data_IF_625747634931
#
_entry.id   IF_625747634931
#
_cell.length_a   1.000
_cell.length_b   1.000
_cell.length_c   1.000
_cell.angle_alpha   90.00
_cell.angle_beta   90.00
_cell.angle_gamma   90.00
#
_symmetry.space_group_name_H-M   'P 1'
#
loop_
_entity.id
_entity.type
_entity.pdbx_description
1 polymer ?
#
# COMPACT_ATOMS: atom_id res chain seq x y z
N UNK A 1 -16.53 11.16 -0.93
CA UNK A 1 -16.16 9.68 -0.07
C UNK A 1 -14.64 9.87 -0.50
N UNK A 2 -13.63 9.78 0.72
CA UNK A 2 -12.31 9.67 0.87
C UNK A 2 -11.55 8.87 -0.17
N UNK A 3 -10.28 9.16 -0.75
CA UNK A 3 -9.83 8.57 -1.40
C UNK A 3 -8.79 7.43 -0.65
N UNK A 4 -9.33 6.34 -0.51
CA UNK A 4 -8.32 4.86 0.00
C UNK A 4 -6.59 4.68 -0.74
N UNK A 5 -5.77 4.75 0.74
CA UNK A 5 -4.90 4.25 0.25
C UNK A 5 -3.85 3.50 1.10
N UNK A 6 -4.29 2.39 0.78
CA UNK A 6 -3.55 1.16 1.73
C UNK A 6 -2.42 0.94 1.22
N UNK A 7 -1.38 0.87 2.04
CA UNK A 7 -0.26 0.65 2.08
C UNK A 7 0.48 -0.61 2.71
N UNK A 8 0.94 -1.74 1.64
CA UNK A 8 1.44 -2.74 1.95
C UNK A 8 2.84 -2.82 1.68
N UNK A 9 3.43 -4.36 2.27
CA UNK A 9 4.85 -4.43 1.75
C UNK A 9 5.18 -5.99 1.96
N UNK A 10 5.27 -6.54 1.16
CA UNK A 10 5.63 -8.08 1.15
C UNK A 10 6.65 -8.00 2.71
N UNK A 11 7.16 -8.02 3.12
CA UNK A 11 7.92 -8.29 4.42
C UNK A 11 8.11 -6.87 5.30
N UNK A 12 8.29 -7.10 6.27
CA UNK A 12 8.96 -6.44 7.45
C UNK A 12 10.32 -5.99 7.15
N UNK A 13 10.46 -3.99 7.98
CA UNK A 13 11.47 -3.29 7.49
C UNK A 13 11.70 -2.85 6.51
N UNK A 14 11.13 -2.57 5.27
CA UNK A 14 11.03 -1.71 4.12
C UNK A 14 10.22 -0.42 4.39
N UNK A 15 10.00 -0.48 5.54
CA UNK A 15 9.54 1.30 5.72
C UNK A 15 8.60 1.71 5.65
N UNK A 16 7.46 0.98 5.44
CA UNK A 16 5.95 1.35 4.97
C UNK A 16 5.23 2.28 5.95
N UNK A 17 5.65 2.15 7.07
CA UNK A 17 5.29 2.91 8.22
C UNK A 17 5.81 4.10 8.23
N UNK A 18 7.16 4.34 7.68
CA UNK A 18 7.72 5.39 7.15
C UNK A 18 7.13 6.11 6.57
N UNK A 19 6.86 6.08 5.20
CA UNK A 19 6.45 6.03 4.09
C UNK A 19 4.80 6.68 4.52
N UNK A 20 4.13 5.73 4.60
CA UNK A 20 2.70 6.14 5.38
C UNK A 20 2.34 7.50 6.02
N UNK A 21 3.44 7.25 6.90
CA UNK A 21 3.39 8.36 8.12
C UNK A 21 3.91 9.72 6.93
N UNK A 22 4.79 9.93 6.54
CA UNK A 22 5.36 11.11 6.17
C UNK A 22 4.81 11.58 4.90
N UNK A 23 4.19 10.53 4.36
CA UNK A 23 2.91 11.05 2.95
C UNK A 23 2.01 11.54 3.64
N UNK A 24 1.50 11.06 4.84
CA UNK A 24 0.51 11.83 5.61
C UNK A 24 0.58 13.05 5.54
N UNK A 25 1.75 13.07 6.51
CA UNK A 25 2.12 14.73 6.92
C UNK A 25 1.98 15.51 5.48
N UNK A 26 2.87 15.34 4.30
CA UNK A 26 3.06 15.68 2.88
C UNK A 26 1.40 16.32 2.73
N UNK A 27 0.44 15.19 2.65
CA UNK A 27 -0.57 16.02 1.98
C UNK A 27 -1.46 16.65 3.10
N UNK A 28 -1.70 16.30 4.64
CA UNK A 28 -1.89 17.74 5.66
C UNK A 28 -0.90 18.68 5.14
N UNK A 29 -0.16 19.09 4.91
CA UNK A 29 0.75 20.40 4.76
C UNK A 29 0.00 20.99 3.35
N UNK A 30 -0.23 20.36 2.16
CA UNK A 30 -0.87 20.74 1.07
C UNK A 30 -2.33 20.25 1.44
N UNK A 31 -2.30 21.16 2.46
CA UNK A 31 -4.07 21.40 3.01
C UNK A 31 -5.07 20.15 2.66
N UNK A 32 -4.93 18.97 2.81
CA UNK A 32 -5.63 17.96 2.65
C UNK A 32 -6.41 17.08 3.82
N UNK A 33 -7.56 17.41 3.77
CA UNK A 33 -8.18 16.46 5.51
C UNK A 33 -7.47 15.30 4.81
N UNK A 34 -6.64 14.70 6.01
CA UNK A 34 -5.48 12.99 5.95
C UNK A 34 -6.07 12.66 7.39
N UNK A 35 -6.44 11.47 6.64
CA UNK A 35 -6.75 10.49 8.24
C UNK A 35 -5.27 9.31 7.86
N UNK A 36 -4.68 9.04 8.91
CA UNK A 36 -3.42 8.03 8.86
C UNK A 36 -4.48 7.11 9.79
N UNK A 37 -4.63 5.97 9.53
CA UNK A 37 -5.13 4.14 9.97
C UNK A 37 -3.80 3.12 9.99
N UNK A 38 -3.59 3.20 11.60
CA UNK A 38 -2.55 2.04 11.68
C UNK A 38 -3.15 0.95 11.56
N UNK A 39 -3.33 0.05 10.53
CA UNK A 39 -3.58 -1.33 10.48
C UNK A 39 -3.14 -2.80 10.76
N UNK A 40 -1.30 -2.22 11.35
CA UNK A 40 -0.81 -3.50 11.52
C UNK A 40 -1.07 -3.59 13.19
N UNK A 41 -2.40 -4.40 13.20
CA UNK A 41 -2.72 -4.80 14.86
C UNK A 41 -1.77 -5.99 15.17
N UNK A 42 -1.20 -6.35 14.60
CA UNK A 42 0.29 -7.31 15.29
C UNK A 42 0.88 -6.77 15.84
N UNK A 43 1.22 -5.11 15.27
CA UNK A 43 2.94 -4.38 15.92
C UNK A 43 2.51 -3.03 15.52
N UNK A 44 1.56 -2.31 15.80
CA UNK A 44 1.02 -0.95 15.57
C UNK A 44 1.92 -0.11 16.40
N UNK A 45 2.42 0.78 15.39
CA UNK A 45 3.94 1.85 15.82
C UNK A 45 4.04 3.54 15.49
N UNK A 46 2.56 3.20 14.86
CA UNK A 46 2.51 4.96 14.32
C UNK A 46 2.33 5.61 15.51
N UNK A 47 1.79 5.74 16.23
CA UNK A 47 1.43 6.25 17.48
C UNK A 47 2.85 6.82 17.79
N UNK A 48 3.69 5.73 18.43
CA UNK A 48 5.03 5.93 18.89
C UNK A 48 5.94 7.05 17.97
N UNK A 49 5.92 6.92 16.38
CA UNK A 49 6.15 7.64 15.25
C UNK A 49 6.00 8.82 15.18
N UNK A 50 4.94 9.07 16.17
CA UNK A 50 3.94 10.80 15.94
C UNK A 50 4.12 11.23 17.53
N UNK A 51 4.91 10.26 18.42
CA UNK A 51 4.90 11.08 19.72
C UNK A 51 3.56 10.93 20.46
N UNK A 52 2.51 10.49 19.86
CA UNK A 52 1.25 10.33 20.90
C UNK A 52 1.51 9.55 21.77
N UNK A 53 0.67 9.26 22.94
CA UNK A 53 0.41 8.66 23.94
C UNK A 53 -0.80 7.56 23.70
N UNK A 54 -0.25 5.94 23.89
CA UNK A 54 -1.26 5.44 23.33
C UNK A 54 -2.36 4.76 24.64
N UNK A 55 -3.39 6.01 24.94
CA UNK A 55 -3.96 5.72 25.67
C UNK A 55 -5.42 6.27 26.00
N UNK A 56 -5.89 6.60 24.35
CA UNK A 56 -7.13 6.56 23.75
C UNK A 56 -7.69 5.49 22.96
N UNK A 57 -8.49 5.56 22.48
CA UNK A 57 -9.61 4.67 21.64
C UNK A 57 -9.24 4.38 20.63
N UNK A 58 -8.61 2.80 20.36
CA UNK A 58 -7.90 2.59 18.57
C UNK A 58 -8.94 1.55 18.03
N UNK A 59 -8.31 1.09 17.39
CA UNK A 59 -9.41 -0.37 16.44
C UNK A 59 -9.34 -1.38 17.44
N UNK A 60 -8.27 -1.89 18.47
CA UNK A 60 -8.62 -2.51 19.20
C UNK A 60 -9.40 -2.66 20.26
N UNK A 61 -9.84 -1.50 20.61
CA UNK A 61 -11.13 -1.14 21.59
C UNK A 61 -12.19 -1.69 21.04
N UNK A 62 -12.37 -0.87 19.54
CA UNK A 62 -13.58 -1.11 18.81
C UNK A 62 -13.57 -2.68 18.42
N UNK A 63 -12.87 -3.20 18.43
CA UNK A 63 -12.75 -4.72 17.69
C UNK A 63 -13.59 -5.31 19.18
N UNK A 64 -13.07 -4.91 20.18
CA UNK A 64 -13.04 -6.27 21.48
C UNK A 64 -14.61 -5.06 21.59
N UNK A 65 -15.68 -4.29 21.15
CA UNK A 65 -16.64 -3.35 21.56
C UNK A 65 -16.24 -2.59 22.80
N UNK A 66 -15.65 -2.57 23.36
CA UNK A 66 -15.47 -1.55 24.78
C UNK A 66 -15.78 -0.23 23.81
N UNK A 67 -15.13 0.31 22.78
CA UNK A 67 -15.68 1.21 21.81
C UNK A 67 -17.09 1.05 21.13
N UNK A 68 -18.21 1.54 20.68
CA UNK A 68 -18.79 1.25 19.69
C UNK A 68 -19.12 2.66 18.72
N UNK A 69 -18.36 3.40 18.85
CA UNK A 69 -18.66 4.73 18.02
C UNK A 69 -17.31 4.65 17.43
N UNK A 70 -17.06 4.48 16.07
CA UNK A 70 -16.16 4.60 15.38
C UNK A 70 -15.45 6.05 15.02
N UNK A 71 -16.12 7.31 14.95
CA UNK A 71 -15.73 8.62 15.10
C UNK A 71 -14.61 8.85 16.11
N UNK A 72 -15.07 7.85 17.60
CA UNK A 72 -14.24 8.18 18.83
C UNK A 72 -13.09 7.75 18.57
N UNK A 73 -12.60 6.92 17.65
CA UNK A 73 -11.10 6.25 17.27
C UNK A 73 -9.83 7.68 16.80
N UNK A 74 -11.16 8.92 16.17
CA UNK A 74 -10.50 9.96 15.62
C UNK A 74 -9.59 10.71 16.93
N UNK A 75 -8.34 10.84 16.17
CA UNK A 75 -7.20 11.53 17.23
C UNK A 75 -6.64 12.59 16.82
N UNK A 76 -6.28 13.71 17.18
CA UNK A 76 -5.72 14.75 16.83
C UNK A 76 -4.18 14.50 16.91
N UNK A 77 -3.39 14.89 15.94
CA UNK A 77 -2.03 14.75 16.04
C UNK A 77 -1.29 15.52 16.39
N UNK A 78 -1.79 17.34 16.52
CA UNK A 78 -1.20 18.46 16.27
C UNK A 78 -0.36 18.71 15.28
N UNK A 79 -0.70 18.06 14.18
CA UNK A 79 -0.56 18.57 12.61
C UNK A 79 -1.80 18.75 12.00
N UNK A 80 -1.97 20.15 11.46
CA UNK A 80 -2.74 20.44 10.95
C UNK A 80 -3.32 19.51 9.79
N UNK A 81 -4.88 19.77 9.53
CA UNK A 81 -4.99 18.47 8.75
C UNK A 81 -4.96 17.61 8.65
N UNK A 82 -3.99 16.61 9.85
CA UNK A 82 -4.14 15.33 10.04
C UNK A 82 -4.38 15.08 11.24
N UNK A 83 -5.02 13.43 11.06
CA UNK A 83 -6.05 12.62 12.13
C UNK A 83 -5.33 11.38 11.78
N UNK A 84 -5.63 10.84 13.21
CA UNK A 84 -4.84 9.76 13.34
C UNK A 84 -5.85 8.24 14.14
N UNK A 85 -5.67 7.34 13.78
CA UNK A 85 -6.63 6.26 14.22
C UNK A 85 -5.47 5.01 14.39
N UNK A 86 -5.28 4.94 15.64
CA UNK A 86 -4.29 3.45 16.66
C UNK A 86 -4.63 2.19 16.17
N UNK A 87 -4.24 1.64 15.51
CA UNK A 87 -3.83 0.03 15.74
C UNK A 87 -4.32 -0.94 17.30
N UNK A 88 -3.85 -0.09 18.25
CA UNK A 88 -4.08 -0.64 19.73
C UNK A 88 -3.78 -1.83 19.67
N UNK A 89 -2.59 -2.64 20.17
CA UNK A 89 -2.28 -3.61 20.07
C UNK A 89 -2.56 -4.55 21.55
N UNK A 90 -3.64 -3.72 22.44
CA UNK A 90 -2.91 -4.27 23.83
C UNK A 90 -4.39 -5.34 24.05
N UNK A 91 -4.61 -6.23 23.19
CA UNK A 91 -5.56 -7.53 23.06
C UNK A 91 -4.84 -8.65 22.39
N UNK A 92 -4.94 -9.58 23.19
CA UNK A 92 -3.91 -10.79 21.98
C UNK A 92 -4.99 -11.04 21.51
N UNK A 93 -4.98 -11.54 19.81
CA UNK A 93 -5.72 -12.32 18.85
C UNK A 93 -6.54 -11.15 18.21
N UNK A 94 -6.48 -9.73 18.43
CA UNK A 94 -6.77 -8.79 17.57
C UNK A 94 -6.56 -8.75 15.89
N UNK A 95 -5.97 -9.23 15.85
CA UNK A 95 -4.76 -9.82 14.63
C UNK A 95 -5.79 -10.69 13.61
N UNK A 96 -6.48 -11.32 14.43
CA UNK A 96 -7.59 -12.92 13.57
C UNK A 96 -8.41 -12.04 13.91
N UNK A 97 -9.03 -10.85 13.39
CA UNK A 97 -10.94 -10.54 13.25
C UNK A 97 -11.30 -11.51 12.21
N UNK A 98 -12.96 -11.61 12.88
CA UNK A 98 -13.77 -12.34 11.71
C UNK A 98 -14.29 -11.61 10.95
N UNK A 99 -14.88 -12.49 9.50
CA UNK A 99 -15.12 -11.57 8.64
C UNK A 99 -16.36 -10.36 8.57
N UNK A 100 -17.24 -10.36 9.81
CA UNK A 100 -18.25 -9.39 10.01
C UNK A 100 -17.60 -7.71 10.43
N UNK A 101 -16.76 -8.24 12.10
CA UNK A 101 -16.42 -7.19 11.84
C UNK A 101 -14.88 -6.31 11.10
N UNK A 102 -14.66 -7.21 10.48
CA UNK A 102 -13.54 -7.15 9.47
C UNK A 102 -14.43 -5.88 8.23
N UNK A 103 -15.48 -6.33 7.66
CA UNK A 103 -16.31 -5.60 6.84
C UNK A 103 -16.85 -4.78 7.41
N UNK A 104 -17.63 -4.43 8.44
CA UNK A 104 -17.56 -3.24 9.34
C UNK A 104 -16.94 -2.17 9.62
N UNK A 105 -15.48 -2.66 9.78
CA UNK A 105 -14.39 -1.74 9.90
C UNK A 105 -13.79 -0.83 8.62
N UNK A 106 -13.79 -1.93 7.22
CA UNK A 106 -13.82 -1.36 6.06
C UNK A 106 -14.79 -0.30 5.41
N UNK A 107 -15.99 -0.76 5.92
CA UNK A 107 -17.37 0.26 5.62
C UNK A 107 -17.36 1.70 6.54
N UNK A 108 -16.73 1.41 7.59
CA UNK A 108 -16.08 2.78 8.64
C UNK A 108 -15.67 3.79 8.14
N UNK A 109 -14.28 2.89 7.31
CA UNK A 109 -13.33 4.06 6.79
C UNK A 109 -13.65 4.24 5.58
N UNK A 110 -14.56 3.96 4.94
CA UNK A 110 -14.60 4.61 3.76
C UNK A 110 -16.00 5.43 3.66
N UNK A 111 -16.42 5.93 5.18
CA UNK A 111 -17.55 6.83 5.36
C UNK A 111 -16.58 7.75 5.93
N UNK A 112 -15.24 7.85 6.24
CA UNK A 112 -14.49 8.88 7.13
C UNK A 112 -14.48 10.23 6.07
N UNK A 113 -14.83 11.07 7.01
CA UNK A 113 -14.75 12.23 6.34
C UNK A 113 -13.22 13.22 5.95
N UNK A 114 -13.04 12.60 5.05
CA UNK A 114 -11.79 13.18 4.93
C UNK A 114 -11.14 13.35 3.14
N UNK A 115 -10.58 13.76 2.52
CA UNK A 115 -10.17 14.35 1.20
C UNK A 115 -9.08 12.59 1.09
N UNK A 116 -8.27 12.11 2.11
CA UNK A 116 -7.72 10.60 1.69
C UNK A 116 -7.47 10.26 3.48
N UNK A 117 -7.40 8.88 2.93
CA UNK A 117 -7.36 7.59 4.17
C UNK A 117 -6.08 7.16 4.11
N UNK A 118 -4.47 7.06 4.60
CA UNK A 118 -3.55 6.16 4.55
C UNK A 118 -3.69 5.15 5.44
N UNK A 119 -3.86 3.87 4.95
CA UNK A 119 -4.18 2.74 5.48
C UNK A 119 -2.66 2.08 5.97
N UNK A 120 -2.10 2.17 6.49
CA UNK A 120 -0.92 1.49 7.21
C UNK A 120 -1.11 0.06 7.67
N UNK A 121 -0.46 -0.60 6.68
CA UNK A 121 -0.70 -2.19 6.89
C UNK A 121 0.43 -3.44 7.35
N UNK A 122 0.13 -4.21 7.89
CA UNK A 122 1.10 -4.71 8.57
C UNK A 122 1.53 -5.96 7.52
N UNK A 123 2.95 -6.25 8.04
CA UNK A 123 3.76 -7.44 7.03
C UNK A 123 2.78 -8.52 6.82
N UNK A 124 3.40 -8.95 5.25
CA UNK A 124 3.13 -10.65 5.11
C UNK A 124 1.49 -10.27 4.36
N UNK A 125 0.74 -11.41 4.15
CA UNK A 125 0.18 -11.71 3.40
C UNK A 125 -1.23 -12.62 3.80
N UNK A 126 -1.30 -12.49 5.26
CA UNK A 126 -2.46 -12.60 5.76
C UNK A 126 -4.08 -12.23 5.02
N UNK A 127 -5.23 -12.91 5.42
CA UNK A 127 -6.28 -12.47 4.27
C UNK A 127 -7.00 -11.34 4.96
N UNK A 128 -6.38 -10.59 5.78
CA UNK A 128 -6.80 -9.60 6.48
C UNK A 128 -6.13 -8.32 6.12
N UNK A 129 -4.82 -8.28 5.72
CA UNK A 129 -4.16 -7.91 5.60
C UNK A 129 -4.87 -7.26 3.92
N UNK A 130 -4.56 -8.74 3.19
CA UNK A 130 -4.60 -8.78 1.75
C UNK A 130 -6.43 -7.80 1.69
N UNK A 131 -7.37 -8.12 2.26
CA UNK A 131 -8.91 -7.90 2.14
C UNK A 131 -8.85 -6.09 1.97
N UNK A 132 -8.14 -5.63 3.44
CA UNK A 132 -8.06 -3.78 3.12
C UNK A 132 -7.01 -3.33 2.16
N UNK A 133 -5.66 -4.04 1.79
CA UNK A 133 -5.11 -4.17 1.10
C UNK A 133 -6.15 -3.44 -0.61
N UNK A 134 -7.69 -4.92 -0.99
CA UNK A 134 -8.18 -4.66 -1.87
C UNK A 134 -9.01 -4.13 -1.33
N UNK A 135 -9.55 -3.07 -0.76
CA UNK A 135 -10.52 -1.94 -0.79
C UNK A 135 -10.20 -1.27 -1.90
N UNK A 136 -9.48 -1.23 -2.80
CA UNK A 136 -8.94 -0.22 -3.97
C UNK A 136 -8.18 -0.88 -4.93
N UNK A 137 -8.34 -0.17 -6.17
CA UNK A 137 -7.73 -1.05 -7.48
C UNK A 137 -6.25 -0.75 -7.38
N UNK A 138 -5.93 0.27 -6.49
CA UNK A 138 -4.74 0.75 -6.85
C UNK A 138 -4.04 0.97 -5.27
N UNK A 139 -3.78 0.10 -4.54
CA UNK A 139 -3.50 -0.08 -3.35
C UNK A 139 -1.75 -0.03 -3.35
N UNK A 140 -0.76 0.62 -2.40
CA UNK A 140 0.49 0.75 -2.52
C UNK A 140 1.19 -0.37 -1.96
N UNK A 141 2.50 -0.67 -2.88
CA UNK A 141 3.24 -1.45 -2.42
C UNK A 141 4.63 -0.75 -2.25
N UNK A 142 4.84 -1.14 -0.65
CA UNK A 142 6.57 -0.18 -0.28
C UNK A 142 7.54 -1.72 -0.55
N UNK A 143 8.62 -1.62 -1.44
CA UNK A 143 9.58 -2.38 -1.51
C UNK A 143 10.98 -1.48 -1.30
N UNK A 144 12.14 -2.51 -0.56
CA UNK A 144 13.70 -1.73 -0.43
C UNK A 144 14.36 -2.64 -1.82
N UNK A 145 15.24 -2.10 -2.03
CA UNK A 145 16.12 -2.28 -3.64
C UNK A 145 16.67 -3.38 -2.90
N UNK A 146 16.53 -4.67 -2.53
CA UNK A 146 16.72 -5.72 -1.65
C UNK A 146 16.15 -7.23 -2.92
N UNK A 147 16.94 -8.21 -3.42
CA UNK A 147 16.08 -9.78 -4.16
C UNK A 147 14.78 -9.94 -3.28
N UNK A 148 15.12 -10.00 -2.18
CA UNK A 148 14.09 -10.81 -1.10
C UNK A 148 12.84 -9.96 -0.78
N UNK A 149 13.04 -8.55 -0.94
CA UNK A 149 11.70 -7.51 -0.94
C UNK A 149 10.84 -7.52 -1.72
N UNK A 150 11.86 -7.54 -3.37
CA UNK A 150 11.25 -7.68 -4.61
C UNK A 150 10.38 -9.18 -4.47
N UNK A 151 10.92 -10.45 -4.21
CA UNK A 151 10.45 -11.47 -4.29
C UNK A 151 9.23 -11.53 -2.92
N UNK A 152 9.04 -10.88 -2.32
CA UNK A 152 8.37 -11.07 -1.26
C UNK A 152 7.00 -10.06 -1.62
N UNK A 153 6.93 -9.04 -2.57
CA UNK A 153 6.29 -8.05 -3.11
C UNK A 153 5.43 -8.70 -4.22
N UNK A 154 6.49 -9.43 -5.37
CA UNK A 154 5.33 -10.33 -5.68
C UNK A 154 5.02 -11.51 -5.02
N UNK A 155 5.17 -12.40 -4.04
CA UNK A 155 4.06 -12.82 -3.48
C UNK A 155 2.99 -12.69 -3.08
N UNK A 156 3.22 -11.48 -2.35
CA UNK A 156 1.93 -10.52 -1.81
C UNK A 156 0.71 -10.37 -2.96
N UNK A 157 1.28 -9.79 -3.72
CA UNK A 157 0.35 -9.36 -5.12
C UNK A 157 -0.24 -10.27 -5.81
N UNK A 158 0.43 -11.61 -6.03
CA UNK A 158 0.37 -12.98 -6.28
C UNK A 158 -1.08 -13.64 -5.42
N UNK A 159 -0.91 -13.30 -3.42
CA UNK A 159 -2.06 -13.52 -3.02
C UNK A 159 -3.16 -13.05 -3.38
N UNK A 160 -2.89 -11.29 -3.29
CA UNK A 160 -4.09 -10.27 -3.66
C UNK A 160 -4.21 -10.89 -5.11
N UNK A 161 -4.12 -11.03 -6.20
CA UNK A 161 -4.46 -11.23 -7.05
C UNK A 161 -5.53 -12.95 -7.14
N UNK A 162 -4.71 -13.47 -6.54
CA UNK A 162 -5.96 -14.96 -6.23
C UNK A 162 -6.95 -14.41 -5.86
N UNK A 163 -6.71 -13.74 -4.56
CA UNK A 163 -8.11 -13.37 -4.07
C UNK A 163 -8.97 -12.19 -4.21
N UNK A 164 -8.46 -11.60 -5.20
CA UNK A 164 -8.99 -10.78 -5.65
C UNK A 164 -10.20 -11.32 -6.79
N UNK A 165 -9.83 -12.20 -7.91
CA UNK A 165 -9.99 -13.65 -8.32
C UNK A 165 -10.98 -14.68 -8.11
N UNK A 166 -10.52 -15.03 -6.85
CA UNK A 166 -11.67 -15.61 -6.08
C UNK A 166 -12.94 -14.96 -5.77
N UNK A 167 -12.44 -13.38 -5.66
CA UNK A 167 -14.32 -13.13 -5.22
C UNK A 167 -14.74 -12.75 -6.73
N UNK A 168 -14.43 -13.03 -7.49
CA UNK A 168 -15.54 -12.62 -8.79
C UNK A 168 -16.23 -13.44 -8.99
N UNK A 169 -16.23 -15.03 -8.54
CA UNK A 169 -16.72 -15.77 -8.68
C UNK A 169 -18.33 -16.11 -7.12
N UNK A 170 -18.93 -16.82 -7.88
CA UNK A 170 -19.65 -17.16 -6.60
C UNK A 170 -19.79 -18.23 -5.88
N UNK A 171 -19.84 -18.34 -4.34
CA UNK A 171 -19.44 -19.14 -3.18
C UNK A 171 -19.71 -20.60 -3.83
N UNK A 172 -18.64 -21.67 -3.74
CA UNK A 172 -18.71 -22.87 -3.82
C UNK A 172 -18.73 -23.57 -5.85
N UNK A 173 -18.77 -21.97 -6.34
CA UNK A 173 -18.90 -22.44 -7.45
C UNK A 173 -17.57 -23.30 -8.48
N UNK A 174 -17.81 -24.02 -9.83
CA UNK A 174 -16.48 -24.74 -10.28
C UNK A 174 -15.47 -23.84 -10.41
N UNK A 175 -16.20 -22.60 -11.06
CA UNK A 175 -14.48 -21.86 -11.12
C UNK A 175 -13.90 -21.58 -9.89
N UNK A 176 -14.27 -21.44 -8.54
CA UNK A 176 -13.33 -21.21 -7.36
C UNK A 176 -12.81 -22.63 -7.15
N UNK A 177 -13.18 -23.66 -7.43
CA UNK A 177 -13.03 -24.99 -7.03
C UNK A 177 -11.30 -24.89 -8.13
N UNK A 178 -11.45 -24.73 -9.69
CA UNK A 178 -10.12 -24.47 -10.47
C UNK A 178 -9.45 -23.56 -9.77
N UNK A 179 -9.75 -22.34 -9.65
CA UNK A 179 -8.92 -21.92 -8.65
C UNK A 179 -8.39 -22.69 -7.65
N UNK A 180 -8.75 -23.27 -6.75
CA UNK A 180 -8.28 -23.66 -5.54
C UNK A 180 -7.35 -24.88 -5.76
N UNK A 181 -8.18 -25.78 -6.99
CA UNK A 181 -6.72 -26.95 -7.63
C UNK A 181 -5.81 -26.25 -8.25
N UNK A 182 -5.79 -25.49 -9.07
CA UNK A 182 -4.36 -24.88 -9.51
C UNK A 182 -3.34 -24.40 -8.28
N UNK A 183 -3.75 -23.85 -6.84
CA UNK A 183 -3.19 -23.41 -5.82
C UNK A 183 -2.53 -24.81 -5.42
N UNK A 184 -3.14 -25.92 -5.37
CA UNK A 184 -2.72 -27.33 -4.84
C UNK A 184 -1.45 -28.34 -5.98
N UNK A 185 -1.96 -27.91 -7.17
CA UNK A 185 -1.22 -28.65 -8.31
C UNK A 185 0.03 -27.99 -8.25
N UNK A 186 0.37 -26.94 -7.82
CA UNK A 186 1.48 -25.90 -8.02
C UNK A 186 2.15 -26.85 -7.04
N UNK A 187 1.61 -26.89 -5.64
CA UNK A 187 2.29 -27.48 -4.33
C UNK A 187 3.10 -28.79 -4.75
N UNK A 188 2.45 -29.31 -6.12
CA UNK A 188 3.05 -30.38 -6.44
C UNK A 188 4.07 -30.72 -7.94
N UNK A 189 4.57 -29.21 -7.77
CA UNK A 189 5.76 -28.45 -8.51
C UNK A 189 5.09 -28.16 -10.49
N UNK A 190 3.79 -28.37 -10.39
CA UNK A 190 3.76 -27.47 -11.80
C UNK A 190 3.21 -25.83 -11.69
N UNK A 191 3.94 -25.58 -12.44
CA UNK A 191 3.48 -23.53 -12.27
C UNK A 191 2.82 -23.56 -13.28
N UNK A 192 1.51 -23.06 -13.11
CA UNK A 192 0.44 -22.50 -14.13
C UNK A 192 0.61 -20.95 -14.12
N UNK A 193 0.70 -20.30 -15.21
CA UNK A 193 0.85 -18.98 -15.28
C UNK A 193 -0.64 -18.58 -14.86
N UNK A 194 -1.23 -17.35 -14.44
CA UNK A 194 -2.54 -16.61 -13.91
C UNK A 194 -3.44 -16.80 -15.29
N UNK A 195 -2.58 -16.73 -16.32
CA UNK A 195 -3.53 -16.77 -17.62
C UNK A 195 -3.60 -17.89 -17.54
N UNK A 196 -3.18 -19.06 -17.85
CA UNK A 196 -3.42 -20.41 -17.90
C UNK A 196 -4.35 -20.80 -17.29
N UNK A 197 -4.47 -20.44 -15.89
CA UNK A 197 -5.61 -20.59 -14.74
C UNK A 197 -6.97 -19.95 -15.20
N UNK A 198 -6.90 -18.64 -16.14
CA UNK A 198 -7.66 -18.14 -16.52
C UNK A 198 -8.70 -18.85 -17.60
N UNK A 199 -7.56 -18.94 -18.97
CA UNK A 199 -7.78 -20.03 -20.12
C UNK A 199 -8.51 -21.11 -19.86
N UNK A 200 -8.32 -22.18 -18.50
CA UNK A 200 -9.23 -23.40 -18.11
C UNK A 200 -10.20 -22.79 -17.62
N UNK A 201 -10.16 -21.76 -16.70
CA UNK A 201 -11.66 -21.67 -16.60
C UNK A 201 -12.74 -20.64 -17.77
N UNK A 202 -12.00 -20.09 -18.65
CA UNK A 202 -12.63 -19.66 -19.89
C UNK A 202 -13.14 -20.48 -20.96
N UNK A 203 -12.37 -21.61 -21.03
CA UNK A 203 -13.08 -23.17 -21.96
C UNK A 203 -14.27 -23.51 -21.45
N UNK A 204 -14.43 -23.36 -20.03
CA UNK A 204 -15.64 -24.02 -19.13
C UNK A 204 -16.94 -23.18 -19.01
N UNK A 205 -16.34 -21.56 -18.62
CA UNK A 205 -17.41 -20.76 -18.00
C UNK A 205 -17.36 -19.27 -18.57
N UNK A 206 -17.21 -19.33 -20.21
CA UNK A 206 -16.63 -18.38 -20.75
C UNK A 206 -17.50 -16.78 -19.77
N UNK A 207 -18.89 -16.71 -20.19
CA UNK A 207 -18.84 -15.32 -19.35
C UNK A 207 -18.44 -15.14 -18.31
N UNK A 208 -18.77 -16.07 -17.00
CA UNK A 208 -18.03 -15.46 -15.29
C UNK A 208 -16.79 -15.80 -15.66
N UNK A 209 -15.79 -15.95 -16.74
CA UNK A 209 -14.38 -15.66 -16.69
C UNK A 209 -14.06 -14.07 -17.35
N UNK A 210 -14.50 -14.08 -18.55
CA UNK A 210 -15.04 -12.40 -19.46
C UNK A 210 -14.91 -11.33 -18.01
N UNK A 211 -16.11 -11.45 -17.47
CA UNK A 211 -16.25 -10.81 -16.11
C UNK A 211 -15.62 -10.45 -15.41
N UNK A 212 -14.77 -11.44 -14.91
CA UNK A 212 -13.03 -11.70 -13.69
C UNK A 212 -12.05 -11.06 -14.74
N UNK A 213 -11.98 -11.18 -15.47
CA UNK A 213 -10.88 -10.64 -16.50
C UNK A 213 -10.77 -9.05 -16.54
N UNK A 214 -12.49 -8.79 -16.55
CA UNK A 214 -12.72 -7.38 -17.17
C UNK A 214 -11.90 -6.72 -15.66
N UNK A 215 -12.32 -7.21 -14.56
CA UNK A 215 -12.51 -6.71 -13.36
C UNK A 215 -10.93 -6.51 -12.77
N UNK A 216 -10.45 -7.77 -13.16
CA UNK A 216 -8.78 -8.00 -12.76
C UNK A 216 -8.13 -6.78 -13.53
N UNK A 217 -8.43 -6.52 -14.84
CA UNK A 217 -8.12 -5.22 -15.85
C UNK A 217 -8.03 -4.29 -14.46
N UNK A 218 -9.03 -3.86 -13.90
CA UNK A 218 -8.95 -2.84 -13.21
C UNK A 218 -7.86 -2.99 -12.07
N UNK A 219 -6.83 -3.99 -11.73
CA UNK A 219 -6.36 -3.95 -10.39
C UNK A 219 -4.93 -3.48 -11.11
N UNK A 220 -4.26 -1.82 -10.29
CA UNK A 220 -3.20 -1.53 -10.94
C UNK A 220 -2.55 -1.03 -9.30
N UNK A 221 -2.06 -2.06 -9.13
CA UNK A 221 -1.08 -1.63 -7.59
C UNK A 221 0.31 -0.50 -8.16
N UNK A 222 0.25 0.29 -6.95
CA UNK A 222 1.44 1.41 -7.30
C UNK A 222 2.44 0.78 -6.15
N UNK A 223 3.88 0.93 -6.82
CA UNK A 223 4.81 0.87 -6.37
C UNK A 223 5.34 2.22 -5.56
N UNK A 224 6.15 1.76 -4.39
CA UNK A 224 7.30 3.02 -4.07
C UNK A 224 8.47 2.06 -3.65
N UNK A 225 9.39 2.40 -4.65
CA UNK A 225 10.72 2.08 -4.46
C UNK A 225 11.37 3.02 -2.76
N UNK A 226 11.43 2.29 -2.05
CA UNK A 226 11.99 2.97 -0.64
C UNK A 226 13.52 2.59 -0.18
N UNK A 227 14.07 3.69 0.65
CA UNK A 227 15.96 3.21 0.52
C UNK A 227 16.45 2.56 -0.44
N UNK A 228 16.16 3.69 -1.75
CA UNK A 228 16.63 3.36 -2.61
C UNK A 228 18.64 4.13 -2.34
N UNK A 229 19.20 3.45 -2.98
CA UNK A 229 20.69 4.36 -3.28
C UNK A 229 21.00 4.94 -4.57
N UNK A 230 20.38 4.31 -5.84
CA UNK A 230 20.50 5.24 -6.92
C UNK A 230 20.10 4.09 -8.13
N UNK A 231 20.73 4.47 -9.27
CA UNK A 231 20.66 3.83 -10.50
C UNK A 231 20.94 2.37 -10.72
N UNK A 232 21.59 1.77 -9.48
CA UNK A 232 21.47 0.53 -9.77
C UNK A 232 20.58 -0.19 -9.40
N UNK A 233 19.16 0.48 -8.89
CA UNK A 233 18.03 -0.29 -7.96
C UNK A 233 17.05 -0.44 -9.38
N UNK A 234 17.72 0.08 -10.34
CA UNK A 234 16.16 0.28 -11.81
C UNK A 234 15.84 -1.07 -12.10
N UNK A 235 17.58 -2.13 -12.23
CA UNK A 235 16.92 -3.53 -12.62
C UNK A 235 16.16 -3.97 -11.76
N UNK A 236 16.22 -4.12 -10.44
CA UNK A 236 15.86 -5.08 -9.35
C UNK A 236 14.07 -3.93 -9.51
N UNK A 237 13.80 -3.25 -9.64
CA UNK A 237 12.67 -2.20 -9.74
C UNK A 237 11.81 -3.07 -10.91
N UNK A 238 13.07 -2.91 -11.67
CA UNK A 238 12.11 -3.84 -13.53
C UNK A 238 11.65 -5.28 -13.03
N UNK A 239 12.49 -6.10 -12.49
CA UNK A 239 12.51 -7.06 -12.48
C UNK A 239 10.93 -7.67 -11.95
N UNK A 240 10.08 -6.76 -10.98
CA UNK A 240 9.20 -6.41 -10.04
C UNK A 240 8.03 -6.41 -10.55
N UNK A 241 8.15 -5.53 -12.35
CA UNK A 241 6.88 -5.00 -13.79
C UNK A 241 6.93 -5.91 -14.32
N UNK A 242 8.09 -6.78 -14.40
CA UNK A 242 8.28 -7.80 -15.18
C UNK A 242 7.20 -9.15 -14.75
N UNK A 243 7.55 -9.48 -13.38
CA UNK A 243 6.85 -10.64 -13.00
C UNK A 243 5.45 -10.29 -12.67
N UNK A 244 5.13 -9.19 -12.18
CA UNK A 244 3.56 -8.60 -12.14
C UNK A 244 3.13 -8.74 -13.69
N UNK A 245 3.06 -8.21 -14.63
CA UNK A 245 2.71 -8.39 -15.93
C UNK A 245 2.91 -9.76 -16.80
N UNK A 246 3.74 -10.33 -16.16
CA UNK A 246 4.05 -11.82 -16.84
C UNK A 246 3.51 -13.25 -16.16
N UNK A 247 3.36 -13.14 -14.86
CA UNK A 247 3.23 -13.94 -14.19
C UNK A 247 1.47 -13.84 -13.96
N UNK A 248 1.41 -12.62 -13.69
CA UNK A 248 -0.31 -12.14 -12.69
C UNK A 248 -0.77 -11.61 -14.03
N UNK A 249 -0.61 -11.20 -14.86
CA UNK A 249 -1.15 -10.46 -15.63
C UNK A 249 -2.32 -8.79 -15.30
N UNK A 250 -1.71 -8.94 -14.36
CA UNK A 250 -1.61 -7.01 -14.04
C UNK A 250 -0.76 -5.87 -14.37
N UNK A 251 -0.91 -5.03 -14.15
CA UNK A 251 0.03 -4.11 -14.35
C UNK A 251 0.23 -3.28 -13.22
N UNK A 252 1.48 -3.08 -12.95
CA UNK A 252 1.70 -2.47 -11.48
C UNK A 252 2.69 -0.89 -12.28
N UNK A 253 2.66 0.10 -11.34
CA UNK A 253 3.46 1.17 -11.60
C UNK A 253 4.21 1.67 -10.62
N UNK A 254 5.51 2.15 -11.07
CA UNK A 254 6.35 3.24 -10.01
C UNK A 254 5.50 4.65 -9.81
N UNK A 255 5.25 4.93 -8.79
CA UNK A 255 4.84 6.03 -8.27
C UNK A 255 5.88 6.97 -7.24
N UNK A 256 7.02 6.28 -7.10
CA UNK A 256 7.79 7.28 -5.97
C UNK A 256 9.15 6.02 -6.52
N UNK A 257 10.38 6.84 -5.75
CA UNK A 257 11.55 6.86 -5.68
C UNK A 257 12.19 7.52 -4.45
N UNK A 258 12.26 6.71 -2.78
CA UNK A 258 12.54 7.51 -1.68
C UNK A 258 14.07 7.27 -1.62
N UNK A 259 14.97 7.95 -1.74
CA UNK A 259 16.10 7.31 -1.18
C UNK A 259 16.62 7.19 0.39
N UNK A 260 17.42 6.50 0.41
CA UNK A 260 17.94 5.92 1.54
C UNK A 260 18.16 7.22 2.22
N UNK A 261 17.81 7.16 3.81
CA UNK A 261 17.89 8.89 4.61
C UNK A 261 18.51 8.57 6.09
N UNK A 262 19.26 8.71 6.38
CA UNK A 262 19.86 8.31 7.48
C UNK A 262 19.03 9.12 8.57
N UNK A 263 19.32 10.25 8.10
CA UNK A 263 17.57 10.83 9.35
C UNK A 263 16.56 10.16 10.14
N UNK A 264 15.84 9.64 8.90
CA UNK A 264 14.98 8.27 9.99
C UNK A 264 15.29 7.81 11.16
N UNK A 265 16.19 7.14 10.98
CA UNK A 265 17.04 6.86 12.27
C UNK A 265 17.01 8.07 13.69
N UNK A 266 17.06 8.96 13.17
CA UNK A 266 16.93 10.18 14.60
C UNK A 266 15.78 10.34 14.84
N UNK A 267 14.94 10.47 13.60
CA UNK A 267 13.41 10.74 13.30
C UNK A 267 12.27 9.67 14.77
N UNK A 268 12.69 8.44 14.50
CA UNK A 268 12.31 7.23 15.16
C UNK A 268 12.76 7.48 16.68
N UNK A 269 13.64 7.76 17.05
CA UNK A 269 14.65 8.06 18.00
C UNK A 269 13.74 9.55 19.07
N UNK A 270 13.30 10.33 18.39
CA UNK A 270 12.94 11.50 18.76
C UNK A 270 11.35 11.49 18.73
N UNK A 271 10.90 10.16 18.38
CA UNK A 271 9.31 10.32 17.41
C UNK A 271 8.50 11.48 17.23
N UNK A 272 8.93 11.78 16.17
CA UNK A 272 8.57 12.80 15.59
C UNK A 272 9.09 12.65 13.89
N UNK A 273 7.61 12.87 13.07
CA UNK A 273 7.58 12.60 11.35
C UNK A 273 8.82 13.65 10.80
N UNK A 274 9.82 12.61 10.25
CA UNK A 274 10.74 13.27 9.82
C UNK A 274 10.76 14.57 9.04
N UNK A 275 9.06 14.79 7.85
CA UNK A 275 8.89 15.63 7.43
C UNK A 275 8.30 17.11 8.31
N UNK A 276 8.42 16.68 9.62
CA UNK A 276 8.28 18.03 10.65
C UNK A 276 9.53 18.08 11.48
N UNK A 277 10.91 17.10 11.13
CA UNK A 277 12.07 17.02 12.23
C UNK A 277 12.88 18.03 10.98
N UNK A 278 13.28 17.35 9.84
CA UNK A 278 13.74 18.17 8.79
C UNK A 278 13.16 17.59 7.63
N UNK A 279 12.46 18.86 7.11
CA UNK A 279 11.45 18.97 5.84
C UNK A 279 12.40 18.81 4.68
N UNK A 280 13.86 18.66 4.53
CA UNK A 280 14.84 19.56 3.84
C UNK A 280 15.66 17.45 3.12
N UNK A 281 15.34 16.74 4.51
CA UNK A 281 15.89 15.29 3.96
C UNK A 281 15.38 14.73 2.87
N UNK A 282 16.23 14.08 2.05
CA UNK A 282 16.43 12.77 0.73
C UNK A 282 14.95 12.05 1.03
N UNK A 283 14.26 11.88 1.90
CA UNK A 283 13.18 11.34 1.95
C UNK A 283 12.07 11.93 1.67
N UNK A 284 12.09 13.19 2.52
CA UNK A 284 11.04 14.01 2.59
C UNK A 284 10.75 15.00 1.21
N UNK A 285 11.74 15.40 0.24
CA UNK A 285 12.04 15.97 -0.56
C UNK A 285 10.96 15.01 -1.99
N UNK A 286 11.11 13.29 -1.86
CA UNK A 286 10.37 12.70 -2.53
C UNK A 286 8.89 12.57 -2.50
N UNK A 287 8.45 13.30 -0.80
CA UNK A 287 6.71 12.81 -1.05
C UNK A 287 6.17 13.85 -1.72
N UNK A 288 6.31 15.01 -2.26
CA UNK A 288 5.39 15.98 -2.81
C UNK A 288 5.25 15.19 -4.39
N UNK A 289 6.27 14.33 -5.05
CA UNK A 289 6.20 14.14 -5.93
C UNK A 289 5.31 12.77 -5.87
N UNK A 290 5.63 11.92 -5.03
CA UNK A 290 4.85 10.80 -4.95
C UNK A 290 3.32 11.22 -4.79
N UNK A 291 3.10 11.87 -3.54
CA UNK A 291 1.39 12.28 -3.50
C UNK A 291 0.66 13.30 -4.72
N UNK A 292 1.50 13.96 -5.58
CA UNK A 292 1.55 14.51 -6.84
C UNK A 292 0.46 13.47 -8.07
N UNK A 293 1.74 11.85 -8.21
CA UNK A 293 1.21 11.16 -8.76
C UNK A 293 0.07 10.47 -8.06
N UNK A 294 0.01 10.25 -7.49
CA UNK A 294 -1.47 9.78 -6.20
C UNK A 294 -2.50 10.14 -6.95
N UNK A 295 -2.37 11.82 -6.84
CA UNK A 295 -3.51 12.73 -7.04
C UNK A 295 -3.82 12.53 -8.75
N UNK A 296 -3.04 12.39 -9.67
CA UNK A 296 -3.19 12.48 -10.76
C UNK A 296 -4.26 11.74 -10.98
N UNK A 297 -3.49 10.68 -10.72
CA UNK A 297 -5.22 9.31 -10.62
C UNK A 297 -5.93 9.14 -10.65
N UNK A 298 -6.39 9.61 -9.48
CA UNK A 298 -7.52 9.85 -8.62
C UNK A 298 -8.22 10.58 -9.58
N UNK A 299 -7.77 11.21 -10.21
CA UNK A 299 -8.80 13.07 -10.88
C UNK A 299 -9.19 12.37 -12.24
N UNK A 300 -8.98 10.65 -12.54
CA UNK A 300 -9.96 10.80 -13.34
C UNK A 300 -9.73 11.38 -14.72
N UNK A 301 -8.43 11.72 -15.21
CA UNK A 301 -7.12 11.98 -16.26
C UNK A 301 -7.43 11.16 -16.44
N UNK A 302 -7.93 10.86 -17.81
CA UNK A 302 -7.68 9.54 -18.22
C UNK A 302 -6.19 10.03 -18.95
N UNK A 303 -5.06 9.45 -18.26
CA UNK A 303 -3.73 10.02 -18.82
C UNK A 303 -4.14 8.54 -19.49
N UNK A 304 -3.88 8.32 -20.94
CA UNK A 304 -3.77 7.80 -21.96
C UNK A 304 -2.08 6.75 -21.26
N UNK A 305 -2.60 5.25 -21.02
CA UNK A 305 -1.42 4.51 -20.34
C UNK A 305 -0.53 4.20 -21.78
N UNK A 306 -0.33 5.33 -22.79
CA UNK A 306 0.87 5.45 -23.64
C UNK A 306 1.85 6.32 -23.13
N UNK A 307 1.05 7.36 -22.37
CA UNK A 307 2.32 8.54 -22.43
C UNK A 307 2.89 8.62 -21.12
N UNK A 308 2.35 8.16 -20.02
CA UNK A 308 2.35 7.98 -18.51
C UNK A 308 3.38 6.83 -17.95
N UNK A 309 3.71 6.15 -18.41
CA UNK A 309 4.77 4.88 -17.79
C UNK A 309 6.08 5.95 -17.09
N UNK A 310 6.18 6.59 -16.68
CA UNK A 310 7.48 7.11 -16.13
C UNK A 310 7.88 5.86 -15.96
N UNK A 311 8.83 5.13 -16.32
CA UNK A 311 9.89 3.80 -15.77
C UNK A 311 10.47 4.32 -14.87
N UNK A 312 10.56 3.74 -14.07
CA UNK A 312 11.29 3.87 -12.48
C UNK A 312 12.84 4.66 -12.86
N UNK A 313 13.29 4.54 -14.09
CA UNK A 313 14.75 4.86 -14.11
C UNK A 313 14.24 6.83 -14.52
N UNK A 314 13.24 7.09 -15.28
CA UNK A 314 13.04 8.53 -15.40
C UNK A 314 12.37 9.12 -13.60
N UNK A 315 11.97 8.38 -12.78
CA UNK A 315 11.59 8.56 -11.18
C UNK A 315 12.81 8.90 -10.67
N UNK A 316 14.15 7.93 -10.77
CA UNK A 316 15.30 8.30 -10.62
C UNK A 316 16.09 9.41 -11.04
N UNK A 317 16.13 9.62 -12.46
CA UNK A 317 16.58 10.76 -12.98
C UNK A 317 15.98 12.04 -12.56
N UNK A 318 14.76 12.17 -12.08
CA UNK A 318 14.18 13.22 -12.17
C UNK A 318 14.16 13.81 -10.66
N UNK A 319 14.44 12.60 -9.56
CA UNK A 319 14.72 12.96 -8.19
C UNK A 319 16.35 13.38 -8.15
N UNK A 320 17.19 13.06 -8.62
CA UNK A 320 18.80 13.34 -8.50
C UNK A 320 18.70 14.38 -9.53
N UNK A 321 18.20 15.17 -10.60
CA UNK A 321 18.55 16.15 -11.25
C UNK A 321 17.70 17.07 -10.46
N UNK A 322 17.00 17.24 -9.81
CA UNK A 322 16.16 18.41 -8.60
C UNK A 322 17.32 18.35 -7.38
N UNK A 323 17.83 17.27 -6.75
CA UNK A 323 19.06 17.37 -5.77
C UNK A 323 19.85 18.07 -6.69
N UNK A 324 20.84 17.94 -7.43
CA UNK A 324 21.83 18.98 -8.48
C UNK A 324 21.47 20.30 -8.49
N UNK A 325 20.05 20.89 -8.64
CA UNK A 325 20.20 21.97 -9.01
C UNK A 325 19.97 22.79 -7.48
N UNK A 326 19.16 21.61 -6.56
CA UNK A 326 18.95 22.62 -4.93
C UNK A 326 20.95 22.91 -4.77
N UNK A 327 21.65 21.92 -4.75
CA UNK A 327 22.85 22.27 -3.84
C UNK A 327 23.27 23.36 -5.00
N UNK A 328 23.23 23.74 -6.71
CA UNK A 328 23.97 24.48 -7.23
C UNK A 328 23.62 25.81 -6.79
N UNK A 329 22.14 26.16 -6.07
CA UNK A 329 21.13 27.51 -5.79
C UNK A 329 21.54 27.95 -4.62
N UNK A 330 22.32 26.78 -3.78
CA UNK A 330 23.24 27.01 -2.33
C UNK A 330 24.52 28.01 -2.33
N UNK A 331 25.20 28.00 -3.33
CA UNK A 331 26.37 28.12 -3.55
C UNK A 331 26.46 29.42 -4.44
N UNK A 332 25.20 29.61 -4.83
CA UNK A 332 24.67 31.52 -5.56
C UNK A 332 24.13 32.18 -4.38
#
# INVERSE_FOLDING_TARGET
MAVLLPVAGGKGGVGKSIVSLNLAVTLAHQCRNTILCDLDLGGANLHTLLGLKNNQAGLGTYITKQETDFSNLLQATGIPSLQFIAGDCHYPGVANMDFFTKKKIIKNIQSLDADYVIMDLGAGSTYNIIDFFLTTYDGIIVVSPDLTSILNAYSFLKSAVFRFCYRQFAPKSPERQILQNSILQRMEGKEYSFDQILSVIASKFPESAEKAISEMKKLHPRIIMNMGRGHTDIELGNRLLNLTRNKLSIEAEYVGFVPYDENVTLSIARRQPLSIMKPDSPLCLAMPEIASRLEATVSGKDIFLEDVQENLEEIVNSYYDKLNKKDRNQYD
#
